data_IF_805800164788
#
_entry.id   IF_805800164788
#
_cell.length_a   1.000
_cell.length_b   1.000
_cell.length_c   1.000
_cell.angle_alpha   90.00
_cell.angle_beta   90.00
_cell.angle_gamma   90.00
#
_symmetry.space_group_name_H-M   'P 1'
#
loop_
_entity.id
_entity.type
_entity.pdbx_description
1 polymer ?
#
# COMPACT_ATOMS: atom_id res chain seq x y z
N UNK A 1 39.48 -56.86 29.65
CA UNK A 1 39.80 -57.31 28.90
C UNK A 1 38.60 -58.03 28.38
N UNK A 2 38.72 -58.52 27.23
CA UNK A 2 37.79 -59.23 26.03
C UNK A 2 36.43 -59.46 26.21
N UNK A 3 35.95 -59.30 25.59
CA UNK A 3 35.00 -60.40 24.88
C UNK A 3 34.60 -60.03 23.45
N UNK A 4 34.35 -60.11 22.70
CA UNK A 4 33.98 -60.24 21.52
C UNK A 4 32.53 -61.10 20.73
N UNK A 5 31.67 -60.54 20.67
CA UNK A 5 30.42 -61.46 20.12
C UNK A 5 30.03 -61.16 18.93
N UNK A 6 30.30 -61.63 17.89
CA UNK A 6 30.09 -62.10 16.48
C UNK A 6 28.56 -61.64 15.89
N UNK A 7 28.55 -61.44 14.66
CA UNK A 7 27.70 -61.56 14.23
C UNK A 7 26.83 -62.54 13.40
N UNK A 8 25.55 -62.68 13.84
CA UNK A 8 25.03 -63.63 12.67
C UNK A 8 24.30 -62.82 11.28
N UNK A 9 23.96 -63.33 10.36
CA UNK A 9 23.41 -62.62 8.97
C UNK A 9 22.09 -62.80 8.58
N UNK A 10 21.88 -61.79 8.31
CA UNK A 10 20.10 -61.66 7.64
C UNK A 10 19.61 -62.62 7.32
N UNK A 11 18.33 -62.31 6.81
CA UNK A 11 17.34 -62.22 5.45
C UNK A 11 16.75 -60.99 5.10
N UNK A 12 17.05 -60.49 4.46
CA UNK A 12 16.50 -59.49 3.54
C UNK A 12 14.68 -59.26 3.57
N UNK A 13 14.03 -58.09 3.84
CA UNK A 13 12.53 -57.94 3.45
C UNK A 13 12.61 -56.68 2.99
N UNK A 14 12.67 -56.60 1.94
CA UNK A 14 12.05 -56.18 0.88
C UNK A 14 10.53 -55.51 1.15
N UNK A 15 10.26 -54.59 2.28
CA UNK A 15 9.25 -54.52 2.48
C UNK A 15 9.27 -52.74 1.54
N UNK A 16 8.54 -52.57 0.71
CA UNK A 16 8.03 -51.42 0.33
C UNK A 16 7.03 -50.50 1.32
N UNK A 17 7.46 -49.94 2.33
CA UNK A 17 6.47 -48.85 3.04
C UNK A 17 6.04 -48.15 1.65
N UNK A 18 4.15 -48.37 1.57
CA UNK A 18 3.90 -47.50 0.94
C UNK A 18 3.60 -46.39 1.73
N UNK A 19 4.01 -45.31 0.59
CA UNK A 19 3.42 -43.71 1.23
C UNK A 19 2.55 -43.43 1.67
N UNK A 20 2.25 -43.58 2.68
CA UNK A 20 1.06 -43.04 3.27
C UNK A 20 0.78 -41.27 2.77
N UNK A 21 0.04 -41.02 1.80
CA UNK A 21 0.40 -39.91 1.09
C UNK A 21 -0.95 -39.14 2.41
N UNK A 22 0.12 -38.59 3.60
CA UNK A 22 -0.86 -37.58 4.01
C UNK A 22 -1.00 -36.62 3.05
N UNK A 23 -2.35 -36.16 3.03
CA UNK A 23 -2.91 -34.57 2.32
C UNK A 23 -2.31 -34.00 2.96
N UNK A 24 -1.30 -33.15 1.46
CA UNK A 24 -0.44 -32.09 1.49
C UNK A 24 -1.74 -30.88 2.08
N UNK A 25 -0.89 -30.88 3.48
CA UNK A 25 -2.17 -28.68 4.29
C UNK A 25 -1.82 -28.14 3.15
N UNK A 26 -2.84 -27.45 2.65
CA UNK A 26 -2.31 -26.31 1.52
C UNK A 26 -2.06 -25.36 2.76
N UNK A 27 -0.88 -25.09 2.51
CA UNK A 27 -0.27 -23.63 3.83
C UNK A 27 -0.29 -22.30 2.83
N UNK A 28 -1.09 -22.55 1.87
CA UNK A 28 -0.78 -21.01 1.10
C UNK A 28 -1.40 -20.18 1.61
N UNK A 29 -2.77 -20.45 2.51
CA UNK A 29 -3.08 -18.99 3.76
C UNK A 29 -2.35 -18.59 4.27
N UNK A 30 -1.65 -20.07 5.14
CA UNK A 30 -1.14 -19.46 6.19
C UNK A 30 0.11 -18.73 5.75
N UNK A 31 1.54 -18.95 4.62
CA UNK A 31 1.75 -18.21 4.24
C UNK A 31 1.77 -16.92 3.68
N UNK A 32 0.30 -16.69 3.31
CA UNK A 32 0.24 -15.07 2.56
C UNK A 32 -0.06 -14.15 3.69
N UNK A 33 -0.32 -14.77 5.02
CA UNK A 33 -0.86 -13.99 6.17
C UNK A 33 0.85 -13.63 6.83
N UNK A 34 1.49 -14.52 7.16
CA UNK A 34 2.84 -14.62 7.60
C UNK A 34 3.36 -13.79 6.81
N UNK A 35 3.49 -13.38 5.86
CA UNK A 35 4.63 -12.78 4.49
C UNK A 35 3.91 -11.41 4.86
N UNK A 36 2.66 -11.03 4.70
CA UNK A 36 1.77 -9.70 5.39
C UNK A 36 2.46 -9.27 6.54
N UNK A 37 2.36 -10.25 7.59
CA UNK A 37 2.78 -9.59 8.74
C UNK A 37 4.87 -9.46 8.71
N UNK A 38 5.42 -10.31 8.10
CA UNK A 38 6.83 -9.99 7.57
C UNK A 38 7.28 -8.76 6.86
N UNK A 39 6.07 -8.19 6.04
CA UNK A 39 6.12 -6.83 5.51
C UNK A 39 6.32 -5.92 6.46
N UNK A 40 5.89 -6.00 7.75
CA UNK A 40 5.03 -5.04 8.86
C UNK A 40 3.78 -4.59 8.59
N UNK A 41 2.82 -5.77 8.16
CA UNK A 41 1.27 -5.87 8.04
C UNK A 41 1.02 -4.92 6.65
N UNK A 42 1.89 -4.40 6.15
CA UNK A 42 1.89 -3.40 4.84
C UNK A 42 2.20 -4.60 3.57
N UNK A 43 1.52 -4.84 2.72
CA UNK A 43 1.87 -5.45 1.24
C UNK A 43 1.06 -5.03 0.28
N UNK A 44 1.67 -4.14 -0.68
CA UNK A 44 1.38 -4.44 -2.05
C UNK A 44 1.15 -5.50 -2.85
N UNK A 45 -0.13 -5.20 -3.89
CA UNK A 45 -1.25 -6.37 -3.97
C UNK A 45 -0.15 -7.15 -5.44
N UNK A 46 0.92 -6.86 -5.95
CA UNK A 46 1.62 -7.66 -7.00
C UNK A 46 2.41 -7.81 -6.65
N UNK A 47 2.86 -7.57 -5.27
CA UNK A 47 4.41 -8.30 -4.52
C UNK A 47 4.03 -9.59 -3.82
N UNK A 48 2.78 -9.77 -3.44
CA UNK A 48 1.48 -10.39 -2.46
C UNK A 48 1.26 -11.37 -3.28
N UNK A 49 0.72 -11.24 -4.46
CA UNK A 49 0.62 -11.86 -6.34
C UNK A 49 1.83 -12.97 -5.99
N UNK A 50 3.06 -12.23 -6.40
CA UNK A 50 4.42 -13.10 -6.85
C UNK A 50 4.61 -13.62 -5.97
N UNK A 51 4.06 -13.66 -4.15
CA UNK A 51 4.96 -14.11 -3.48
C UNK A 51 4.18 -15.39 -3.71
N UNK A 52 2.75 -15.72 -3.59
CA UNK A 52 2.13 -16.34 -3.47
C UNK A 52 2.32 -17.19 -5.09
N UNK A 53 2.55 -16.96 -6.46
CA UNK A 53 3.08 -17.37 -7.37
C UNK A 53 4.62 -17.96 -6.99
N UNK A 54 5.34 -17.60 -6.38
CA UNK A 54 6.34 -18.44 -6.01
C UNK A 54 6.38 -19.73 -5.04
N UNK A 55 5.41 -19.70 -3.93
CA UNK A 55 4.63 -20.78 -2.98
C UNK A 55 4.38 -21.68 -4.13
N UNK A 56 3.47 -21.93 -4.82
CA UNK A 56 2.95 -22.57 -5.52
C UNK A 56 3.97 -23.27 -7.13
N UNK A 57 5.28 -22.64 -6.89
CA UNK A 57 6.33 -23.08 -8.10
C UNK A 57 7.07 -24.12 -7.05
N UNK A 58 7.12 -23.85 -6.04
CA UNK A 58 8.13 -24.32 -4.72
C UNK A 58 7.55 -25.64 -4.48
N UNK A 59 5.94 -25.50 -4.30
CA UNK A 59 4.92 -26.47 -3.79
C UNK A 59 4.95 -27.90 -4.95
N UNK A 60 5.27 -27.04 -6.46
CA UNK A 60 5.08 -27.69 -7.67
C UNK A 60 3.74 -27.85 -8.36
N UNK A 61 3.30 -26.67 -7.45
CA UNK A 61 1.73 -27.26 -7.68
C UNK A 61 0.84 -25.22 -8.73
N UNK A 62 2.61 -24.73 -9.42
CA UNK A 62 2.07 -23.76 -10.24
C UNK A 62 1.38 -24.04 -11.27
N UNK A 63 0.30 -23.42 -11.69
CA UNK A 63 -0.50 -24.08 -13.20
C UNK A 63 -0.07 -22.45 -13.49
N UNK A 64 0.61 -23.09 -15.26
CA UNK A 64 1.26 -22.23 -16.03
C UNK A 64 0.00 -21.35 -16.98
N UNK A 65 -1.43 -22.46 -17.12
CA UNK A 65 -2.28 -22.23 -18.12
C UNK A 65 -3.03 -21.36 -17.40
N UNK A 66 -2.92 -21.12 -15.91
CA UNK A 66 -3.66 -19.57 -15.08
C UNK A 66 -3.24 -17.92 -16.10
N UNK A 67 -3.91 -17.43 -16.71
CA UNK A 67 -3.61 -15.82 -16.54
C UNK A 67 -3.53 -15.12 -15.18
N UNK A 68 -3.00 -13.62 -15.10
CA UNK A 68 -2.28 -12.84 -13.98
C UNK A 68 -4.11 -12.60 -13.80
N UNK A 69 -5.11 -12.21 -14.20
CA UNK A 69 -6.43 -12.18 -14.13
C UNK A 69 -6.85 -13.53 -12.47
N UNK A 70 -6.97 -14.76 -12.76
CA UNK A 70 -7.63 -15.82 -12.53
C UNK A 70 -6.49 -15.92 -11.15
N UNK A 71 -5.33 -15.66 -11.23
CA UNK A 71 -4.01 -15.68 -10.18
C UNK A 71 -4.25 -14.54 -9.06
N UNK A 72 -5.12 -13.47 -9.66
CA UNK A 72 -5.60 -12.41 -8.29
C UNK A 72 -6.76 -12.52 -8.16
N UNK A 73 -7.76 -13.52 -8.31
CA UNK A 73 -9.15 -14.12 -8.15
C UNK A 73 -8.58 -15.35 -7.23
N UNK A 74 -7.50 -16.29 -7.79
CA UNK A 74 -6.93 -16.63 -6.35
C UNK A 74 -6.35 -16.30 -5.23
N UNK A 75 -5.88 -15.13 -4.79
CA UNK A 75 -5.05 -14.14 -3.88
C UNK A 75 -6.11 -13.49 -3.23
N UNK A 76 -7.54 -13.03 -4.04
CA UNK A 76 -8.26 -12.42 -3.22
C UNK A 76 -9.38 -13.73 -2.46
N UNK A 77 -9.72 -15.07 -3.22
CA UNK A 77 -10.37 -15.90 -2.37
C UNK A 77 -9.69 -16.43 -1.08
N UNK A 78 -8.20 -16.74 -0.98
CA UNK A 78 -7.09 -16.93 0.40
C UNK A 78 -7.20 -15.60 1.21
N UNK A 79 -7.16 -14.26 0.62
CA UNK A 79 -7.54 -12.95 1.65
C UNK A 79 -8.93 -13.23 2.32
N UNK A 80 -9.57 -13.31 2.08
CA UNK A 80 -11.37 -13.79 2.13
C UNK A 80 -11.47 -15.00 3.24
N UNK A 81 -10.54 -15.85 2.75
CA UNK A 81 -10.75 -16.84 3.94
C UNK A 81 -9.63 -16.89 5.14
N UNK A 82 -8.89 -16.42 4.99
CA UNK A 82 -8.04 -15.65 5.94
C UNK A 82 -8.73 -14.73 7.24
N UNK A 83 -9.46 -13.96 6.25
CA UNK A 83 -10.32 -12.90 7.54
C UNK A 83 -11.32 -13.74 8.03
N UNK A 84 -12.10 -14.73 7.43
CA UNK A 84 -12.87 -15.62 8.25
C UNK A 84 -12.57 -16.00 9.24
N UNK A 85 -11.27 -16.36 9.48
CA UNK A 85 -10.58 -16.77 10.16
C UNK A 85 -10.02 -15.81 11.31
N UNK A 86 -9.56 -14.71 11.24
CA UNK A 86 -9.63 -13.41 12.04
C UNK A 86 -10.52 -12.96 12.51
N UNK A 87 -11.16 -13.13 12.16
CA UNK A 87 -12.41 -12.17 12.24
C UNK A 87 -12.76 -12.52 14.05
N UNK A 88 -13.12 -13.65 14.55
CA UNK A 88 -12.81 -14.39 16.03
C UNK A 88 -11.88 -13.95 16.56
N UNK A 89 -10.73 -13.55 16.46
CA UNK A 89 -9.42 -12.61 16.76
C UNK A 89 -9.57 -11.00 16.65
N UNK A 90 -11.16 -10.93 16.08
CA UNK A 90 -10.43 -9.19 15.81
C UNK A 90 -9.70 -8.17 15.24
N UNK A 91 -8.92 -9.40 14.20
CA UNK A 91 -8.27 -8.46 13.15
C UNK A 91 -8.69 -8.65 11.59
N UNK A 92 -7.87 -8.14 10.79
CA UNK A 92 -8.78 -8.37 9.29
C UNK A 92 -7.56 -7.99 8.48
N UNK A 93 -7.27 -8.19 7.36
CA UNK A 93 -6.61 -7.56 6.29
C UNK A 93 -7.59 -6.75 5.60
N UNK A 94 -7.86 -5.41 5.32
CA UNK A 94 -7.79 -4.52 4.61
C UNK A 94 -7.42 -4.20 3.37
N UNK A 95 -8.41 -3.94 2.63
CA UNK A 95 -7.56 -3.21 1.24
C UNK A 95 -7.65 -1.68 1.02
N UNK A 96 -6.84 -1.34 0.98
CA UNK A 96 -6.27 0.33 0.54
C UNK A 96 -5.77 0.35 -0.70
N UNK A 97 -6.17 1.62 -1.50
CA UNK A 97 -6.01 2.00 -2.62
C UNK A 97 -4.76 2.93 -2.53
N UNK A 98 -4.09 3.16 -2.73
CA UNK A 98 -2.96 4.29 -2.40
C UNK A 98 -2.16 4.80 -3.34
N UNK A 99 -2.05 5.59 -4.07
CA UNK A 99 -1.19 6.33 -5.09
C UNK A 99 0.31 6.37 -5.12
N UNK A 100 1.11 6.54 -3.73
CA UNK A 100 2.01 6.56 -3.74
C UNK A 100 3.08 5.58 -3.99
N UNK A 101 4.00 6.06 -4.84
CA UNK A 101 4.76 5.30 -5.50
C UNK A 101 4.53 4.21 -6.58
N UNK A 102 3.39 4.49 -7.26
CA UNK A 102 2.92 3.60 -7.81
C UNK A 102 4.09 3.62 -9.52
N UNK A 103 4.60 4.09 -9.63
CA UNK A 103 5.64 4.13 -10.45
C UNK A 103 6.80 3.17 -10.10
N UNK A 104 7.70 3.70 -8.91
CA UNK A 104 8.66 3.14 -8.26
C UNK A 104 8.60 1.72 -7.72
N UNK A 105 7.50 1.78 -7.49
CA UNK A 105 6.73 0.34 -6.66
C UNK A 105 6.53 -0.83 -7.84
N UNK A 106 5.73 -0.32 -8.86
CA UNK A 106 5.51 -1.18 -10.14
C UNK A 106 6.76 -1.11 -10.67
N UNK A 107 7.72 -0.48 -11.13
CA UNK A 107 9.22 -0.43 -11.64
C UNK A 107 10.22 -1.61 -10.95
N UNK A 108 10.16 -1.24 -9.64
CA UNK A 108 10.90 -2.55 -8.63
C UNK A 108 10.07 -4.13 -8.74
N UNK A 109 8.88 -4.21 -8.75
CA UNK A 109 8.02 -5.20 -8.68
C UNK A 109 7.85 -5.91 -10.08
N UNK A 110 8.01 -5.05 -11.05
CA UNK A 110 8.23 -5.55 -12.59
C UNK A 110 9.95 -6.29 -12.75
N UNK A 111 10.81 -5.89 -12.43
CA UNK A 111 12.01 -6.23 -12.07
C UNK A 111 11.84 -7.52 -11.51
N UNK A 112 10.90 -7.83 -10.28
CA UNK A 112 10.78 -8.96 -9.75
C UNK A 112 10.42 -10.08 -10.73
N UNK A 113 9.11 -9.78 -10.66
CA UNK A 113 8.45 -10.16 -12.35
C UNK A 113 9.12 -11.19 -13.19
N UNK A 114 9.80 -10.07 -13.82
CA UNK A 114 10.82 -10.41 -14.99
C UNK A 114 11.60 -11.21 -14.66
N UNK A 115 12.32 -11.34 -13.47
CA UNK A 115 13.26 -12.62 -12.79
C UNK A 115 12.33 -13.52 -12.51
N UNK A 116 11.37 -13.69 -11.54
CA UNK A 116 10.33 -14.86 -11.54
C UNK A 116 10.19 -15.65 -13.01
N UNK A 117 9.21 -14.32 -14.45
CA UNK A 117 9.56 -15.34 -15.41
C UNK A 117 10.48 -15.85 -16.06
N UNK A 118 12.00 -15.37 -15.61
CA UNK A 118 13.13 -16.12 -16.17
C UNK A 118 13.32 -17.55 -15.65
N UNK A 119 12.87 -17.79 -13.78
CA UNK A 119 12.99 -19.00 -13.75
C UNK A 119 12.40 -19.91 -13.80
N UNK A 120 10.89 -19.11 -14.43
CA UNK A 120 10.09 -20.55 -14.54
C UNK A 120 10.28 -21.08 -16.28
N UNK A 121 10.72 -20.09 -17.19
CA UNK A 121 11.85 -20.53 -17.94
C UNK A 121 12.75 -21.58 -17.94
N UNK A 122 13.58 -21.13 -17.48
CA UNK A 122 15.42 -22.32 -16.80
C UNK A 122 14.57 -23.36 -16.48
N UNK A 123 13.31 -23.54 -15.57
CA UNK A 123 12.89 -24.73 -14.86
C UNK A 123 12.18 -25.68 -16.29
N UNK A 124 11.59 -24.93 -16.89
CA UNK A 124 10.73 -25.89 -18.12
C UNK A 124 12.25 -26.29 -19.32
N UNK A 125 13.32 -25.57 -19.48
CA UNK A 125 13.99 -26.16 -20.26
C UNK A 125 15.22 -27.23 -19.26
N UNK A 126 15.17 -27.01 -18.26
CA UNK A 126 16.27 -28.31 -17.42
C UNK A 126 15.10 -29.48 -17.33
N UNK A 127 13.75 -29.25 -17.28
CA UNK A 127 13.05 -30.52 -17.07
C UNK A 127 12.37 -30.94 -18.37
N UNK A 128 12.74 -30.47 -19.78
CA UNK A 128 12.76 -30.89 -21.08
C UNK A 128 14.27 -31.40 -21.50
N UNK A 129 15.26 -30.97 -20.83
CA UNK A 129 16.62 -31.62 -21.53
C UNK A 129 16.89 -33.03 -20.96
N UNK A 130 16.30 -34.34 -20.63
CA UNK A 130 15.74 -35.25 -20.56
C UNK A 130 15.78 -35.92 -21.57
N UNK A 131 15.02 -35.25 -22.93
CA UNK A 131 15.55 -35.85 -23.77
C UNK A 131 16.86 -35.31 -24.78
N UNK A 132 17.95 -36.13 -25.29
CA UNK A 132 19.03 -35.65 -25.94
C UNK A 132 18.59 -34.91 -27.24
N UNK A 133 19.00 -34.07 -27.76
CA UNK A 133 19.07 -33.50 -29.11
C UNK A 133 20.02 -32.28 -28.66
N UNK A 134 20.91 -32.46 -29.39
CA UNK A 134 21.98 -31.02 -29.86
C UNK A 134 21.44 -29.32 -30.34
N UNK A 135 22.00 -28.24 -28.73
CA UNK A 135 22.85 -27.61 -29.21
C UNK A 135 22.20 -26.11 -29.62
N UNK A 136 21.67 -26.03 -31.11
CA UNK A 136 21.09 -24.89 -31.28
C UNK A 136 20.27 -24.62 -32.07
N UNK A 137 19.05 -25.26 -31.81
CA UNK A 137 17.36 -25.05 -32.07
C UNK A 137 16.45 -24.16 -30.51
N UNK A 138 17.08 -24.60 -29.99
CA UNK A 138 16.08 -24.10 -28.12
C UNK A 138 15.86 -22.68 -28.38
N UNK A 139 16.60 -21.94 -28.70
CA UNK A 139 15.88 -20.26 -28.26
C UNK A 139 15.08 -19.77 -29.36
N UNK A 140 15.10 -20.35 -30.52
CA UNK A 140 13.84 -19.96 -31.23
C UNK A 140 12.45 -20.59 -31.21
N UNK A 141 12.24 -21.64 -30.47
CA UNK A 141 11.16 -22.59 -30.20
C UNK A 141 10.32 -22.40 -29.27
N UNK A 142 10.77 -21.87 -28.35
CA UNK A 142 10.07 -21.55 -26.92
C UNK A 142 9.29 -20.27 -26.48
N UNK A 143 9.91 -19.23 -27.43
CA UNK A 143 9.30 -17.92 -27.89
C UNK A 143 7.86 -18.04 -28.31
N UNK A 144 7.13 -19.31 -29.09
CA UNK A 144 6.08 -18.61 -29.63
C UNK A 144 4.60 -19.36 -28.87
N UNK A 145 4.88 -20.08 -27.81
CA UNK A 145 3.24 -20.59 -27.48
C UNK A 145 2.87 -19.94 -25.61
N UNK A 146 4.20 -19.26 -24.80
CA UNK A 146 3.31 -18.19 -24.04
C UNK A 146 3.29 -16.65 -24.23
N UNK A 147 1.82 -16.75 -24.03
CA UNK A 147 1.54 -14.76 -24.13
C UNK A 147 2.23 -14.75 -22.95
N UNK A 148 2.89 -13.37 -23.06
CA UNK A 148 3.49 -13.08 -22.22
C UNK A 148 2.57 -12.21 -20.93
N UNK A 149 2.84 -13.19 -20.01
CA UNK A 149 2.34 -12.73 -18.82
C UNK A 149 2.48 -11.63 -18.49
N UNK A 150 1.95 -10.25 -18.25
CA UNK A 150 2.51 -8.71 -18.35
C UNK A 150 1.71 -8.59 -16.87
N UNK A 151 2.40 -8.46 -15.33
CA UNK A 151 1.65 -7.67 -14.35
C UNK A 151 0.76 -6.48 -14.41
N UNK A 152 -0.69 -6.18 -14.13
CA UNK A 152 -1.29 -5.00 -14.18
C UNK A 152 -0.46 -3.91 -12.87
N UNK A 153 -0.43 -2.80 -13.55
CA UNK A 153 -0.82 -1.42 -12.52
C UNK A 153 -1.66 -1.68 -11.60
N UNK A 154 -1.46 -1.95 -10.40
CA UNK A 154 -1.86 -1.96 -9.25
C UNK A 154 -1.57 -0.69 -8.36
N UNK A 155 -2.74 -0.10 -7.42
CA UNK A 155 -2.49 0.98 -7.06
C UNK A 155 -2.96 0.12 -5.03
N UNK A 156 -3.09 -1.32 -5.46
CA UNK A 156 -3.72 -1.77 -4.28
C UNK A 156 -2.58 -2.20 -3.41
N UNK A 157 -2.96 -1.88 -1.54
CA UNK A 157 -2.03 -2.27 -0.84
C UNK A 157 -3.33 -3.43 0.21
N UNK A 158 -2.95 -4.99 0.60
CA UNK A 158 -3.53 -5.33 1.41
C UNK A 158 -2.75 -4.97 3.12
N UNK A 159 -3.73 -4.33 4.14
CA UNK A 159 -2.78 -4.38 5.33
C UNK A 159 -3.68 -5.04 6.60
N UNK A 160 -3.04 -5.03 7.01
CA UNK A 160 -3.01 -6.37 8.48
C UNK A 160 -3.58 -5.48 9.61
N UNK A 161 -4.67 -5.36 10.41
CA UNK A 161 -5.51 -4.21 11.23
C UNK A 161 -5.68 -5.01 12.30
N UNK A 162 -5.48 -4.22 13.65
CA UNK A 162 -6.63 -4.56 14.81
C UNK A 162 -7.82 -3.93 14.59
N UNK A 163 -8.93 -4.55 14.56
CA UNK A 163 -10.25 -4.08 14.62
C UNK A 163 -10.99 -3.89 16.17
N UNK A 164 -10.29 -4.57 17.23
CA UNK A 164 -11.20 -4.90 18.66
C UNK A 164 -10.21 -3.63 19.17
N UNK A 165 -9.40 -2.80 18.91
CA UNK A 165 -9.05 -1.76 19.76
C UNK A 165 -9.14 -0.22 19.81
N UNK A 166 -9.75 0.62 20.60
CA UNK A 166 -9.48 2.08 20.59
C UNK A 166 -8.40 2.16 19.73
N UNK A 167 -8.50 3.26 19.11
CA UNK A 167 -7.52 3.86 18.29
C UNK A 167 -6.26 3.94 19.07
N UNK A 168 -5.90 4.67 20.40
CA UNK A 168 -4.75 4.65 21.49
C UNK A 168 -4.89 3.66 22.18
N UNK A 169 -5.29 2.39 22.04
CA UNK A 169 -4.81 0.86 22.30
C UNK A 169 -3.53 0.08 21.67
N UNK A 170 -4.23 0.82 20.31
CA UNK A 170 -3.09 0.41 18.75
C UNK A 170 -1.91 1.00 19.33
N UNK A 171 -1.26 1.74 19.65
CA UNK A 171 -0.30 2.47 19.71
C UNK A 171 0.53 1.99 20.78
N UNK A 172 -0.46 1.92 21.96
CA UNK A 172 0.09 1.52 23.69
C UNK A 172 0.63 0.36 23.55
N UNK A 173 0.40 -0.80 22.77
CA UNK A 173 1.35 -2.06 23.01
C UNK A 173 2.78 -1.55 22.33
N UNK A 174 3.28 -1.08 21.47
CA UNK A 174 4.64 -0.34 21.45
C UNK A 174 5.10 0.65 21.57
N UNK A 175 4.76 1.41 22.08
CA UNK A 175 4.94 3.31 22.26
C UNK A 175 4.61 3.42 23.90
N UNK A 176 5.49 4.50 24.89
CA UNK A 176 4.62 4.67 25.83
C UNK A 176 3.93 5.76 25.80
N UNK A 177 3.24 6.19 26.90
CA UNK A 177 2.50 7.23 26.82
C UNK A 177 3.30 8.76 26.52
N UNK A 178 4.01 9.08 26.67
CA UNK A 178 5.12 10.45 26.11
C UNK A 178 4.85 9.95 24.77
N UNK A 179 5.82 8.98 24.19
CA UNK A 179 5.61 8.83 23.01
C UNK A 179 4.26 9.26 21.91
N UNK A 180 3.45 7.86 22.85
CA UNK A 180 1.97 8.43 21.98
C UNK A 180 1.32 9.76 21.73
N UNK A 181 1.59 10.53 23.13
CA UNK A 181 1.18 11.95 22.86
C UNK A 181 2.73 12.71 21.85
N UNK A 182 3.42 12.43 21.82
CA UNK A 182 4.19 13.02 20.18
C UNK A 182 3.82 12.24 18.94
N UNK A 183 3.24 11.15 18.96
CA UNK A 183 2.38 10.41 17.71
C UNK A 183 1.34 11.61 17.61
N UNK A 184 0.56 11.92 18.56
CA UNK A 184 -0.56 12.35 18.77
C UNK A 184 -0.80 13.66 18.08
N UNK A 185 0.92 14.77 19.04
CA UNK A 185 0.63 15.93 17.99
C UNK A 185 1.58 15.88 16.44
N UNK A 186 2.56 14.98 16.32
CA UNK A 186 3.01 14.87 14.88
C UNK A 186 2.04 14.72 14.27
N UNK A 187 0.73 14.15 13.98
CA UNK A 187 -0.43 13.94 13.59
C UNK A 187 -0.60 15.56 12.92
N UNK A 188 -1.06 15.85 14.49
CA UNK A 188 -1.67 17.38 14.56
C UNK A 188 -0.97 18.02 13.47
N UNK A 189 0.48 18.32 13.12
CA UNK A 189 1.33 18.92 12.88
C UNK A 189 0.97 18.64 11.69
N UNK A 190 0.81 17.51 10.51
CA UNK A 190 0.91 16.89 9.43
C UNK A 190 -0.65 17.51 8.64
N UNK A 191 -1.41 17.84 9.96
CA UNK A 191 -2.99 18.28 9.51
C UNK A 191 -2.77 19.95 8.77
N UNK A 192 -1.79 20.22 10.36
CA UNK A 192 -1.48 22.03 10.26
C UNK A 192 -1.01 22.24 8.89
N UNK A 193 0.00 21.61 8.48
CA UNK A 193 0.89 21.59 7.62
C UNK A 193 -0.23 21.74 6.27
N UNK A 194 -1.31 20.90 5.95
CA UNK A 194 -2.21 20.66 4.85
C UNK A 194 -2.94 21.66 4.65
N UNK A 195 -3.11 22.87 5.64
CA UNK A 195 -3.69 24.29 5.65
C UNK A 195 -2.96 25.30 4.89
N UNK A 196 -1.80 24.74 4.64
CA UNK A 196 -0.19 26.13 3.89
C UNK A 196 -0.58 25.67 2.39
N UNK A 197 -0.98 26.65 1.27
CA UNK A 197 -1.52 26.28 -0.12
C UNK A 197 -0.06 26.45 -0.24
N UNK A 198 0.99 25.69 -0.94
CA UNK A 198 2.41 25.78 -1.09
C UNK A 198 1.94 26.35 -2.41
N UNK A 199 3.41 26.91 -3.48
CA UNK A 199 3.64 26.95 -4.85
C UNK A 199 4.56 26.34 -4.95
N UNK A 200 4.28 25.78 -6.56
CA UNK A 200 5.39 24.98 -6.98
C UNK A 200 6.44 26.01 -7.54
N UNK A 201 7.85 25.91 -7.24
CA UNK A 201 8.80 26.09 -7.98
C UNK A 201 9.87 24.76 -8.61
N UNK A 202 10.30 25.19 -9.91
CA UNK A 202 10.75 24.74 -10.79
C UNK A 202 10.54 23.34 -10.47
N UNK A 203 11.42 22.37 -11.51
CA UNK A 203 10.73 20.83 -12.40
C UNK A 203 9.54 20.23 -11.37
N UNK A 204 8.83 20.89 -10.44
CA UNK A 204 8.09 19.41 -9.76
C UNK A 204 7.14 19.05 -10.43
N UNK A 205 7.03 18.82 -11.37
CA UNK A 205 6.27 18.43 -12.59
C UNK A 205 6.41 17.06 -12.94
N UNK A 206 8.00 16.33 -12.96
CA UNK A 206 8.37 15.29 -14.13
C UNK A 206 8.31 13.94 -12.88
N UNK A 207 8.76 14.39 -11.78
CA UNK A 207 8.84 13.13 -10.64
C UNK A 207 7.75 12.40 -9.80
N UNK A 208 6.31 13.72 -9.71
CA UNK A 208 5.32 13.19 -8.85
C UNK A 208 4.37 12.19 -9.70
N UNK A 209 4.47 10.99 -9.31
CA UNK A 209 3.35 10.19 -10.00
C UNK A 209 1.66 10.67 -9.96
N UNK A 210 1.53 11.05 -8.51
CA UNK A 210 -0.18 11.77 -8.04
C UNK A 210 -0.03 12.87 -9.56
N UNK A 211 0.28 14.24 -9.43
CA UNK A 211 1.08 15.15 -10.46
C UNK A 211 0.65 14.91 -11.79
N UNK A 212 1.66 13.98 -12.37
CA UNK A 212 1.29 13.15 -13.82
C UNK A 212 -0.02 13.03 -14.07
N UNK A 213 -0.43 12.00 -12.96
CA UNK A 213 -1.56 11.23 -13.27
C UNK A 213 -3.20 12.76 -13.18
N UNK A 214 -3.11 13.42 -12.48
CA UNK A 214 -4.04 14.50 -12.35
C UNK A 214 -3.90 15.55 -13.68
N UNK A 215 -2.43 15.72 -14.42
CA UNK A 215 -2.40 16.38 -15.36
C UNK A 215 -2.71 15.96 -16.76
N UNK A 216 -2.79 14.45 -16.91
CA UNK A 216 -3.47 13.73 -17.76
C UNK A 216 -5.21 13.94 -17.47
N UNK A 217 -5.58 13.49 -16.38
CA UNK A 217 -7.40 13.73 -16.25
C UNK A 217 -7.41 15.77 -17.15
N UNK A 218 -6.37 16.58 -16.18
CA UNK A 218 -7.12 18.10 -16.65
C UNK A 218 -6.13 18.33 -18.47
N UNK A 219 -5.81 17.92 -19.01
CA UNK A 219 -5.35 17.84 -20.56
C UNK A 219 -6.43 16.64 -21.40
N UNK A 220 -6.96 15.77 -20.79
CA UNK A 220 -7.64 15.15 -21.24
C UNK A 220 -9.11 15.81 -21.59
N UNK A 221 -9.12 16.67 -20.46
CA UNK A 221 -10.96 17.17 -20.22
C UNK A 221 -10.52 18.69 -20.96
N UNK A 222 -9.08 19.15 -20.85
CA UNK A 222 -9.05 20.39 -21.44
C UNK A 222 -8.68 20.51 -22.93
N UNK A 223 -8.21 19.74 -23.60
CA UNK A 223 -7.74 19.86 -24.70
C UNK A 223 -6.18 20.44 -24.96
N UNK A 224 -5.64 20.61 -23.49
CA UNK A 224 -4.56 21.30 -23.50
C UNK A 224 -3.47 20.69 -22.76
N UNK A 225 -2.31 19.95 -23.26
CA UNK A 225 -1.38 19.38 -23.02
C UNK A 225 -0.45 19.95 -22.07
N UNK A 226 -0.54 21.46 -21.70
CA UNK A 226 0.34 22.27 -20.99
C UNK A 226 -0.63 22.53 -19.46
N UNK A 227 -1.64 22.10 -19.62
CA UNK A 227 -2.63 22.14 -18.15
C UNK A 227 -2.17 21.59 -17.43
N UNK A 228 -1.71 22.89 -16.05
CA UNK A 228 -1.09 22.09 -14.90
C UNK A 228 -1.89 23.29 -13.94
N UNK A 229 -2.03 22.87 -12.53
CA UNK A 229 -1.82 23.73 -11.33
C UNK A 229 -0.34 24.43 -11.05
N UNK A 230 -0.66 25.08 -10.47
CA UNK A 230 0.50 25.88 -9.43
C UNK A 230 1.06 25.88 -8.08
N UNK A 231 -0.10 24.86 -7.36
CA UNK A 231 -0.37 24.94 -6.26
C UNK A 231 -0.40 23.64 -5.33
N UNK A 232 -0.34 24.01 -4.70
CA UNK A 232 -0.32 22.11 -3.77
C UNK A 232 -0.57 22.14 -2.29
N UNK A 233 -0.83 21.17 -1.46
CA UNK A 233 -0.74 21.05 0.34
C UNK A 233 -0.58 19.81 0.33
N UNK A 234 0.06 19.79 1.13
CA UNK A 234 0.80 18.20 1.87
C UNK A 234 0.29 17.99 3.26
N UNK A 235 0.53 17.16 3.49
CA UNK A 235 0.62 16.19 4.67
C UNK A 235 1.84 15.54 5.38
N UNK A 236 2.91 16.27 5.26
CA UNK A 236 3.81 16.38 5.10
C UNK A 236 5.18 17.46 5.91
N UNK A 237 5.60 17.13 7.03
CA UNK A 237 6.18 17.98 7.92
C UNK A 237 7.94 17.68 8.12
N UNK A 238 8.98 18.74 7.99
CA UNK A 238 10.46 18.72 7.92
C UNK A 238 10.82 17.81 9.38
N UNK A 239 11.72 17.45 9.70
CA UNK A 239 12.01 16.73 10.66
C UNK A 239 12.10 17.74 11.48
N UNK A 240 12.97 18.73 11.49
CA UNK A 240 13.42 19.87 12.44
C UNK A 240 12.38 20.38 12.66
N UNK A 241 11.08 19.87 12.25
CA UNK A 241 9.90 20.81 12.73
C UNK A 241 9.72 19.93 13.98
N UNK A 242 9.29 18.23 13.54
CA UNK A 242 8.79 17.27 14.63
C UNK A 242 10.01 17.67 15.80
N UNK A 243 11.13 17.62 15.50
CA UNK A 243 12.38 17.89 16.60
C UNK A 243 11.84 19.17 17.76
N UNK A 244 10.85 19.78 17.34
CA UNK A 244 10.53 21.04 18.43
C UNK A 244 9.40 20.72 19.37
N UNK A 245 9.19 19.27 19.37
CA UNK A 245 8.16 18.84 20.35
C UNK A 245 9.02 19.27 22.10
N UNK A 246 8.44 19.86 22.79
CA UNK A 246 9.01 19.77 24.17
C UNK A 246 9.35 18.92 25.04
N UNK A 247 8.47 18.36 25.08
CA UNK A 247 8.69 16.74 25.93
C UNK A 247 9.60 15.49 25.72
N UNK A 248 9.87 15.89 24.50
CA UNK A 248 11.10 14.82 24.06
C UNK A 248 12.40 15.54 23.33
N UNK A 249 13.90 15.20 23.55
CA UNK A 249 14.52 16.14 22.93
C UNK A 249 15.05 15.52 21.69
N UNK A 250 15.81 16.34 20.86
CA UNK A 250 15.71 16.11 19.28
C UNK A 250 16.68 14.65 19.10
N UNK A 251 17.13 13.88 20.00
CA UNK A 251 17.93 12.78 19.53
C UNK A 251 16.81 11.34 19.87
N UNK A 252 16.13 11.64 20.94
CA UNK A 252 14.82 10.79 21.46
C UNK A 252 13.93 11.30 20.39
N UNK A 253 13.46 12.13 19.68
CA UNK A 253 12.36 12.35 18.52
C UNK A 253 12.76 11.85 17.41
N UNK A 254 14.29 11.35 17.07
CA UNK A 254 14.42 11.52 15.56
C UNK A 254 14.54 9.37 15.77
N UNK A 255 15.01 9.24 17.32
CA UNK A 255 14.60 7.49 16.99
C UNK A 255 13.07 6.88 17.35
N UNK A 256 12.25 8.00 18.16
CA UNK A 256 10.77 7.72 17.98
C UNK A 256 10.16 7.73 15.80
N UNK A 257 10.78 8.57 15.65
CA UNK A 257 10.47 8.90 13.97
C UNK A 257 11.18 7.55 13.15
N UNK A 258 12.32 7.22 13.47
CA UNK A 258 12.81 5.90 12.59
C UNK A 258 12.01 4.99 13.09
N UNK A 259 11.20 4.30 14.11
CA UNK A 259 10.42 3.37 14.82
C UNK A 259 9.41 3.59 13.85
N UNK A 260 8.87 4.46 13.96
CA UNK A 260 7.49 4.77 13.45
C UNK A 260 7.43 4.15 11.84
N UNK A 261 9.06 4.78 10.90
CA UNK A 261 9.06 4.45 9.75
C UNK A 261 9.04 2.90 9.95
N UNK A 262 10.03 2.57 10.43
CA UNK A 262 9.66 1.17 10.44
C UNK A 262 8.82 0.61 10.72
N UNK A 263 8.29 0.37 11.41
CA UNK A 263 6.71 -0.23 12.07
C UNK A 263 5.97 0.56 10.93
N UNK A 264 5.45 1.51 10.04
CA UNK A 264 4.63 1.82 8.77
C UNK A 264 4.08 2.42 9.17
N UNK A 265 4.27 3.18 10.82
CA UNK A 265 2.84 4.08 11.05
C UNK A 265 3.37 5.65 10.41
N UNK A 266 4.37 6.15 10.17
CA UNK A 266 5.07 6.89 9.12
C UNK A 266 5.89 7.19 8.09
N UNK A 267 6.27 7.51 6.70
CA UNK A 267 6.24 7.45 5.90
C UNK A 267 7.64 8.19 5.93
N UNK A 268 9.37 8.46 5.13
CA UNK A 268 9.81 9.71 4.93
C UNK A 268 9.97 9.92 3.74
N UNK A 269 9.86 10.97 3.27
CA UNK A 269 10.23 11.80 1.82
C UNK A 269 12.43 11.88 1.64
N UNK A 270 12.58 11.35 0.09
CA UNK A 270 14.10 11.59 0.61
C UNK A 270 13.89 13.02 0.31
N UNK A 271 13.97 14.06 1.01
CA UNK A 271 14.05 15.40 1.34
C UNK A 271 13.55 15.62 3.15
N UNK A 272 13.78 14.38 3.98
CA UNK A 272 13.71 14.32 5.18
C UNK A 272 11.97 14.66 5.71
N UNK A 273 11.46 15.46 5.16
CA UNK A 273 9.93 15.27 5.75
C UNK A 273 9.43 13.53 5.63
N UNK A 274 8.03 13.86 7.27
CA UNK A 274 7.71 12.49 7.17
C UNK A 274 6.53 12.89 7.06
N UNK A 275 5.26 12.22 6.96
CA UNK A 275 4.16 12.55 6.70
C UNK A 275 3.29 10.38 7.05
N UNK A 276 1.93 10.16 7.14
CA UNK A 276 1.27 9.24 7.72
C UNK A 276 1.30 8.13 6.43
N UNK A 277 1.84 6.91 7.04
CA UNK A 277 1.89 5.79 5.99
C UNK A 277 0.78 5.03 5.90
N UNK A 278 0.45 4.32 5.01
CA UNK A 278 -1.26 3.53 4.50
C UNK A 278 -1.97 2.81 5.93
N UNK A 279 -0.89 1.98 6.71
CA UNK A 279 -1.13 1.42 7.72
C UNK A 279 -1.66 1.98 8.91
N UNK A 280 -1.56 3.80 9.44
CA UNK A 280 -1.83 4.51 10.20
C UNK A 280 -2.70 5.06 10.11
N UNK A 281 -3.68 5.38 8.53
CA UNK A 281 -4.38 5.67 7.64
C UNK A 281 -5.56 4.72 8.20
N UNK A 282 -5.69 3.34 7.59
CA UNK A 282 -6.03 2.22 7.71
C UNK A 282 -6.45 1.85 9.68
N UNK A 283 -5.72 1.78 10.21
CA UNK A 283 -5.66 1.21 11.82
C UNK A 283 -5.83 2.41 12.19
N UNK A 284 -5.74 3.45 11.95
CA UNK A 284 -6.07 5.01 12.64
C UNK A 284 -7.81 5.27 12.42
N UNK A 285 -8.44 4.83 11.14
CA UNK A 285 -9.44 5.54 10.33
C UNK A 285 -10.67 6.21 11.31
N UNK A 286 -11.27 5.77 12.41
CA UNK A 286 -11.71 6.39 13.12
C UNK A 286 -11.58 7.53 13.68
N UNK A 287 -10.34 7.41 14.73
CA UNK A 287 -9.48 8.64 15.13
C UNK A 287 -8.94 9.92 14.34
N UNK A 288 -8.61 9.24 12.85
CA UNK A 288 -8.14 10.65 12.15
C UNK A 288 -9.57 10.98 11.84
N UNK A 289 -10.47 10.74 11.24
CA UNK A 289 -11.79 11.33 11.05
C UNK A 289 -12.40 12.02 12.32
N UNK A 290 -12.68 11.50 13.74
CA UNK A 290 -13.15 12.29 14.66
C UNK A 290 -12.36 13.22 15.67
N UNK A 291 -11.17 13.10 15.30
CA UNK A 291 -10.39 14.07 15.96
C UNK A 291 -9.58 14.78 15.60
N UNK A 292 -8.70 14.45 14.12
CA UNK A 292 -8.17 15.71 13.70
C UNK A 292 -8.95 15.70 12.24
N UNK A 293 -10.31 15.85 11.82
CA UNK A 293 -10.45 16.27 11.09
C UNK A 293 -10.46 15.80 9.56
N UNK A 294 -9.37 15.09 9.18
CA UNK A 294 -9.18 14.05 8.21
C UNK A 294 -10.48 14.60 6.95
N UNK A 295 -9.84 15.03 5.61
CA UNK A 295 -10.90 14.93 4.74
C UNK A 295 -11.33 14.03 4.00
N UNK A 296 -12.27 13.70 3.77
CA UNK A 296 -12.60 11.92 3.42
C UNK A 296 -12.76 12.56 1.82
N UNK A 297 -13.03 11.44 0.81
CA UNK A 297 -13.26 11.53 -0.89
C UNK A 297 -14.85 11.81 -1.09
N UNK A 298 -15.21 12.59 -1.34
CA UNK A 298 -16.49 13.08 -2.11
C UNK A 298 -17.19 11.76 -2.76
N UNK A 299 -16.62 10.86 -3.35
CA UNK A 299 -16.88 9.81 -4.06
C UNK A 299 -17.14 8.61 -3.22
N UNK A 300 -15.76 7.95 -2.72
CA UNK A 300 -15.71 6.76 -1.94
C UNK A 300 -15.45 6.57 -0.61
N UNK A 301 -15.81 7.93 0.22
CA UNK A 301 -16.27 8.26 1.57
C UNK A 301 -15.02 7.56 2.67
N UNK A 302 -13.58 7.86 1.92
CA UNK A 302 -12.39 6.96 2.82
C UNK A 302 -11.19 8.36 2.67
N UNK A 303 -10.53 8.22 3.85
CA UNK A 303 -9.73 9.21 3.98
C UNK A 303 -8.76 9.47 2.33
N UNK A 304 -8.56 10.86 1.98
CA UNK A 304 -7.59 11.26 1.34
C UNK A 304 -6.51 11.73 1.89
N UNK A 305 -5.35 11.39 1.52
CA UNK A 305 -4.03 11.95 2.02
C UNK A 305 -3.01 12.34 0.91
N UNK A 306 -3.59 11.98 -0.54
CA UNK A 306 -3.11 12.29 -1.80
C UNK A 306 -4.24 12.06 -3.30
N UNK A 307 -4.17 13.39 -3.59
CA UNK A 307 -5.09 13.68 -4.71
C UNK A 307 -5.24 15.25 -5.49
N UNK A 308 -6.53 15.22 -4.97
CA UNK A 308 -7.08 16.78 -5.48
C UNK A 308 -8.19 16.94 -4.40
N UNK A 309 -8.03 18.06 -4.00
CA UNK A 309 -8.63 19.28 -3.21
C UNK A 309 -9.17 20.51 -3.82
N UNK A 310 -9.91 21.04 -3.20
CA UNK A 310 -11.28 22.52 -4.34
C UNK A 310 -9.85 23.53 -3.63
N UNK A 311 -9.66 24.50 -4.51
CA UNK A 311 -8.50 25.58 -3.82
C UNK A 311 -9.01 26.90 -3.78
N UNK A 312 -10.46 26.55 -3.43
CA UNK A 312 -11.28 27.85 -3.19
C UNK A 312 -11.29 28.37 -1.24
N UNK A 313 -11.08 29.46 -0.96
CA UNK A 313 -10.55 29.84 0.45
C UNK A 313 -11.50 29.25 1.18
N UNK A 314 -13.04 29.55 1.45
CA UNK A 314 -14.08 28.91 2.05
C UNK A 314 -13.70 27.55 2.32
N UNK A 315 -12.68 26.67 2.01
CA UNK A 315 -12.72 25.20 2.39
C UNK A 315 -11.37 24.96 3.11
N UNK A 316 -10.22 26.24 3.76
CA UNK A 316 -9.23 26.57 4.17
C UNK A 316 -9.93 27.86 5.55
N UNK A 317 -10.39 28.69 5.17
CA UNK A 317 -10.48 29.63 6.63
C UNK A 317 -11.48 28.99 7.61
N UNK A 318 -10.91 28.66 9.05
CA UNK A 318 -11.67 28.62 9.95
C UNK A 318 -11.59 30.12 10.41
N UNK A 319 -12.51 30.89 9.45
CA UNK A 319 -13.32 32.36 10.13
C UNK A 319 -13.86 31.92 11.36
N UNK A 320 -13.02 31.47 12.57
CA UNK A 320 -13.29 31.91 13.94
C UNK A 320 -14.25 33.88 13.54
N UNK A 321 -15.41 33.84 13.67
CA UNK A 321 -16.49 34.67 13.99
C UNK A 321 -16.29 34.47 15.51
N UNK A 322 -15.38 35.88 16.03
CA UNK A 322 -15.76 36.02 17.32
C UNK A 322 -16.69 36.57 17.55
N UNK A 323 -17.74 35.91 17.86
CA UNK A 323 -19.64 36.54 17.92
C UNK A 323 -19.99 35.36 18.94
N UNK A 324 -20.04 35.40 20.68
CA UNK A 324 -20.34 34.69 21.59
C UNK A 324 -21.52 34.61 21.25
N UNK A 325 -21.60 33.10 20.87
CA UNK A 325 -22.81 32.67 21.22
C UNK A 325 -22.99 31.12 21.01
N UNK A 326 -23.09 30.02 21.64
CA UNK A 326 -22.71 28.69 21.64
C UNK A 326 -24.24 28.33 21.03
N UNK A 327 -24.37 28.58 19.73
CA UNK A 327 -25.33 27.45 18.88
C UNK A 327 -23.90 26.64 17.81
N UNK A 328 -24.87 25.74 18.01
CA UNK A 328 -24.12 24.17 17.63
C UNK A 328 -24.30 24.32 15.59
N UNK A 329 -22.69 24.77 15.96
CA UNK A 329 -22.16 25.54 14.51
C UNK A 329 -21.97 23.95 13.44
N UNK A 330 -22.74 23.84 12.60
CA UNK A 330 -22.64 22.50 11.65
C UNK A 330 -21.48 22.94 10.32
N UNK A 331 -21.22 24.24 10.47
CA UNK A 331 -20.92 24.32 9.45
C UNK A 331 -19.35 24.76 8.99
N UNK A 332 -18.25 23.75 10.51
CA UNK A 332 -16.98 23.98 9.81
C UNK A 332 -16.66 24.12 8.61
N UNK A 333 -15.83 24.39 7.88
CA UNK A 333 -15.21 24.12 6.34
C UNK A 333 -14.74 22.95 6.41
N UNK A 334 -15.38 22.09 5.55
CA UNK A 334 -15.16 20.71 5.53
C UNK A 334 -14.09 20.37 4.02
N UNK A 335 -12.52 20.38 3.83
CA UNK A 335 -12.29 20.31 2.95
C UNK A 335 -12.71 19.29 1.70
N UNK A 336 -12.79 19.61 -0.03
CA UNK A 336 -13.60 19.03 -0.47
C UNK A 336 -12.60 18.30 -1.73
N UNK A 337 -12.10 17.04 -0.87
CA UNK A 337 -11.16 15.61 -1.12
C UNK A 337 -11.67 14.93 -2.48
N UNK A 338 -10.66 14.35 -3.49
CA UNK A 338 -10.98 13.50 -3.95
C UNK A 338 -9.63 12.38 -4.14
N UNK A 339 -9.65 11.11 -3.79
CA UNK A 339 -8.34 10.54 -4.72
C UNK A 339 -8.33 10.46 -6.19
N UNK A 340 -6.91 10.48 -6.80
CA UNK A 340 -7.13 10.34 -7.97
C UNK A 340 -8.29 9.61 -8.73
N UNK A 341 -8.58 8.28 -8.45
CA UNK A 341 -9.15 7.86 -9.80
C UNK A 341 -10.84 8.16 -9.41
N UNK A 342 -11.10 8.89 -8.41
CA UNK A 342 -12.48 8.94 -7.89
C UNK A 342 -12.71 10.65 -8.72
N UNK A 343 -11.56 11.34 -8.61
CA UNK A 343 -11.48 12.70 -9.30
C UNK A 343 -11.61 12.58 -11.05
N UNK A 344 -11.18 11.66 -11.29
CA UNK A 344 -11.57 10.99 -12.67
C UNK A 344 -13.02 11.02 -13.29
N UNK A 345 -13.17 9.80 -12.07
CA UNK A 345 -14.49 9.67 -12.40
C UNK A 345 -15.23 11.03 -12.14
N UNK A 346 -15.46 11.62 -10.89
CA UNK A 346 -15.90 13.10 -10.88
C UNK A 346 -15.93 14.11 -12.12
N UNK A 347 -14.95 14.49 -12.58
CA UNK A 347 -15.15 15.34 -13.95
C UNK A 347 -15.16 14.59 -15.09
N UNK A 348 -15.57 13.09 -15.17
CA UNK A 348 -15.45 12.69 -16.56
C UNK A 348 -17.53 12.64 -16.76
N UNK A 349 -17.97 12.45 -15.14
CA UNK A 349 -19.41 11.99 -15.32
C UNK A 349 -20.22 12.30 -14.25
N UNK A 350 -19.78 13.68 -13.46
CA UNK A 350 -20.28 13.85 -12.45
C UNK A 350 -20.20 15.59 -12.70
N UNK A 351 -19.34 16.08 -12.30
CA UNK A 351 -19.22 18.12 -12.83
C UNK A 351 -17.89 18.18 -12.68
N UNK A 352 -17.50 19.30 -13.18
CA UNK A 352 -16.30 20.42 -13.31
C UNK A 352 -16.32 21.23 -12.74
N UNK A 353 -17.49 21.27 -11.48
CA UNK A 353 -17.16 22.52 -10.27
C UNK A 353 -17.32 21.92 -9.26
N UNK A 354 -16.59 22.13 -8.03
CA UNK A 354 -16.41 21.63 -6.51
C UNK A 354 -18.09 21.77 -6.21
N UNK A 355 -18.12 20.40 -5.53
CA UNK A 355 -19.55 19.98 -5.12
C UNK A 355 -19.95 21.01 -3.46
N UNK A 356 -19.24 21.82 -3.26
CA UNK A 356 -19.02 22.17 -1.64
C UNK A 356 -19.23 23.93 -2.02
N UNK A 357 -18.34 24.33 -3.02
CA UNK A 357 -18.27 25.95 -3.82
C UNK A 357 -18.76 26.15 -5.39
N UNK A 358 -19.01 25.23 -5.84
CA UNK A 358 -19.50 25.69 -6.97
C UNK A 358 -18.16 26.29 -8.12
N UNK A 359 -17.03 26.20 -7.84
CA UNK A 359 -16.26 26.45 -7.81
C UNK A 359 -14.93 25.55 -8.83
N UNK A 360 -15.16 26.22 -10.31
CA UNK A 360 -14.10 25.64 -11.57
C UNK A 360 -13.17 25.21 -10.96
N UNK A 361 -13.24 23.23 -11.01
CA UNK A 361 -11.85 22.33 -10.44
C UNK A 361 -11.27 22.52 -11.69
N UNK A 362 -11.39 23.02 -12.88
CA UNK A 362 -10.17 22.86 -13.89
C UNK A 362 -9.50 23.99 -13.40
N UNK A 363 -9.29 25.19 -12.73
CA UNK A 363 -8.80 26.30 -12.98
C UNK A 363 -8.73 26.61 -11.65
N UNK A 364 -9.40 26.33 -10.70
CA UNK A 364 -8.97 26.00 -8.61
C UNK A 364 -9.02 24.87 -8.55
N UNK A 365 -8.35 24.15 -8.66
CA UNK A 365 -8.08 22.63 -8.13
C UNK A 365 -6.51 22.52 -7.54
N UNK A 366 -6.64 22.04 -6.62
CA UNK A 366 -5.02 22.30 -5.75
C UNK A 366 -4.57 20.50 -5.65
N UNK A 367 -3.52 20.41 -5.76
CA UNK A 367 -2.61 19.13 -5.65
C UNK A 367 -2.44 18.59 -4.34
N UNK A 368 -2.67 17.53 -4.01
CA UNK A 368 -2.39 17.00 -2.74
C UNK A 368 -1.51 15.67 -2.55
N UNK A 369 -0.33 16.38 -1.90
CA UNK A 369 1.36 15.08 -2.66
C UNK A 369 1.58 14.81 -1.35
#
# INVERSE_FOLDING_TARGET
MTETYVNPEVPGNNGYVQGVNHPRIDISKQFILQYIIECNGVCHENVLLIALMNLKLDQKDFDKTLNIKQWLEILHYYIDEINVKLNPMMFKIVTVNHDLGQRQINSRIQSKFENFMTQINRNHIMNNNNLSLSGERIEQVISNNMNPLTLPQSNKFYVYINAQSTNETKLATNFTPREIEFIKWAIQQFIDESNIIQYRSGNFNSQNGIVTSINKILSEKTRNPQMSWNQYITYTVGSTQLSSYKDLSPLETEEILKQLTDLKWFYRTNNGKFGMDIRCIAELHDLLINNYDLPICQICNRIVQMGVTCGNISHFSNEEEEDDEEEDNENKPTKVMWHVDCFQYYMSHVSENCNGCNSPLIIGGLYVV
#
